data_IF_869753479102
#
_entry.id   IF_869753479102
#
_cell.length_a   1.000
_cell.length_b   1.000
_cell.length_c   1.000
_cell.angle_alpha   90.00
_cell.angle_beta   90.00
_cell.angle_gamma   90.00
#
_symmetry.space_group_name_H-M   'P 1'
#
loop_
_entity.id
_entity.type
_entity.pdbx_description
1 polymer ?
#
# COMPACT_ATOMS: atom_id res chain seq x y z
N UNK A 1 4.56 19.27 27.36
CA UNK A 1 3.88 18.97 27.00
C UNK A 1 4.80 18.14 26.12
N UNK A 2 4.68 16.82 25.94
CA UNK A 2 5.48 15.95 25.03
C UNK A 2 5.59 15.86 24.04
N UNK A 3 6.10 16.11 23.19
CA UNK A 3 5.99 16.43 21.26
C UNK A 3 5.29 14.58 20.92
N UNK A 4 4.43 14.82 20.37
CA UNK A 4 3.77 13.70 19.62
C UNK A 4 4.87 13.08 18.42
N UNK A 5 5.40 12.22 18.46
CA UNK A 5 6.02 11.36 17.37
C UNK A 5 5.14 10.48 16.77
N UNK A 6 5.42 10.35 15.12
CA UNK A 6 4.82 9.09 14.40
C UNK A 6 5.49 8.54 13.40
N UNK A 7 5.24 7.59 13.34
CA UNK A 7 6.52 6.78 12.13
C UNK A 7 5.71 5.99 11.41
N UNK A 8 5.93 6.13 10.22
CA UNK A 8 5.26 5.72 8.76
C UNK A 8 6.28 4.82 8.07
N UNK A 9 5.91 2.98 8.49
CA UNK A 9 6.37 1.96 7.41
C UNK A 9 5.41 1.69 6.77
N UNK A 10 5.95 0.72 5.63
CA UNK A 10 5.45 0.10 4.73
C UNK A 10 5.99 0.29 3.02
N UNK A 11 4.56 0.17 2.12
CA UNK A 11 4.68 0.01 1.14
C UNK A 11 4.46 1.28 0.06
N UNK A 12 4.20 1.32 -1.25
CA UNK A 12 3.90 2.86 -1.79
C UNK A 12 2.39 2.91 -1.44
N UNK A 13 1.16 1.90 -1.06
CA UNK A 13 0.16 2.98 -0.59
C UNK A 13 0.07 3.59 0.68
N UNK A 14 1.55 3.19 1.57
CA UNK A 14 1.83 4.26 3.18
C UNK A 14 2.54 4.88 2.47
N UNK A 15 3.92 5.12 1.38
CA UNK A 15 4.66 6.11 1.05
C UNK A 15 2.81 7.24 0.45
N UNK A 16 1.58 6.91 0.19
CA UNK A 16 1.14 7.76 -0.85
C UNK A 16 1.66 8.00 -1.98
N UNK A 17 1.71 6.99 -2.99
CA UNK A 17 2.29 7.34 -4.04
C UNK A 17 1.49 7.96 -5.29
N UNK A 18 2.11 9.29 -5.53
CA UNK A 18 1.36 10.14 -6.98
C UNK A 18 0.65 11.49 -5.84
N UNK A 19 0.88 11.37 -4.25
CA UNK A 19 0.25 12.34 -3.96
C UNK A 19 1.73 13.22 -3.21
N UNK A 20 1.10 14.68 -3.20
CA UNK A 20 2.06 15.78 -2.49
C UNK A 20 2.14 15.53 -1.26
N UNK A 21 3.46 16.09 -0.30
CA UNK A 21 3.53 15.26 0.99
C UNK A 21 1.98 15.63 1.92
N UNK A 22 1.69 17.15 1.56
CA UNK A 22 0.56 17.69 2.35
C UNK A 22 -0.46 16.54 2.41
N UNK A 23 -1.10 15.90 0.98
CA UNK A 23 -2.15 14.88 1.07
C UNK A 23 -2.14 13.83 1.06
N UNK A 24 -0.48 13.12 1.21
CA UNK A 24 -0.22 11.68 1.98
C UNK A 24 -1.58 11.55 3.24
N UNK A 25 -2.15 10.16 2.98
CA UNK A 25 -3.05 10.31 4.40
C UNK A 25 -1.85 10.44 6.00
N UNK A 26 -0.90 9.86 5.83
CA UNK A 26 0.37 9.89 7.29
C UNK A 26 0.26 11.37 7.56
N UNK A 27 0.19 12.32 6.77
CA UNK A 27 0.03 13.99 6.75
C UNK A 27 -1.29 14.64 7.19
N UNK A 28 -2.13 13.54 6.47
CA UNK A 28 -3.50 13.93 7.33
C UNK A 28 -3.90 13.36 8.81
N UNK A 29 -3.31 12.30 8.92
CA UNK A 29 -3.76 11.93 10.23
C UNK A 29 -2.63 12.73 11.22
N UNK A 30 -1.86 12.79 10.69
CA UNK A 30 -0.72 13.93 11.92
C UNK A 30 -1.40 14.98 12.07
N UNK A 31 -1.57 15.44 11.28
CA UNK A 31 -2.79 16.84 11.23
C UNK A 31 -3.62 17.02 12.14
N UNK A 32 -4.33 16.08 11.80
CA UNK A 32 -5.57 15.70 12.78
C UNK A 32 -5.42 15.55 14.18
N UNK A 33 -4.26 15.07 14.59
CA UNK A 33 -3.86 14.17 16.08
C UNK A 33 -3.06 15.47 16.35
N UNK A 34 -2.27 16.26 15.33
CA UNK A 34 -1.43 17.54 16.65
C UNK A 34 -1.72 18.59 16.58
N UNK A 35 -3.06 19.00 15.25
CA UNK A 35 -3.73 20.33 14.90
C UNK A 35 -2.76 21.13 13.72
N UNK A 36 -2.84 22.32 13.34
CA UNK A 36 -1.94 22.92 12.38
C UNK A 36 -0.87 23.60 12.64
N UNK A 37 -1.00 23.79 14.04
CA UNK A 37 0.43 24.26 14.62
C UNK A 37 1.64 23.39 15.68
N UNK A 38 0.67 22.37 15.67
CA UNK A 38 2.14 21.04 16.51
C UNK A 38 3.21 20.80 15.27
N UNK A 39 4.07 21.46 15.61
CA UNK A 39 5.26 21.19 15.04
C UNK A 39 5.79 19.82 15.60
N UNK A 40 5.36 18.38 15.36
CA UNK A 40 5.96 17.15 15.45
C UNK A 40 6.56 16.22 14.80
N UNK A 41 7.32 15.54 14.97
CA UNK A 41 7.95 14.49 14.28
C UNK A 41 7.16 13.48 13.77
N UNK A 42 7.45 13.34 12.55
CA UNK A 42 6.86 12.00 11.53
C UNK A 42 8.23 11.97 10.96
N UNK A 43 8.58 10.55 11.36
CA UNK A 43 9.58 9.98 10.61
C UNK A 43 8.82 8.80 9.57
N UNK A 44 9.01 9.48 8.33
CA UNK A 44 8.75 8.52 6.78
C UNK A 44 9.68 7.54 6.05
N UNK A 45 9.65 6.35 6.98
CA UNK A 45 10.22 5.19 6.09
C UNK A 45 9.48 4.12 4.76
N UNK A 46 8.24 4.47 4.73
CA UNK A 46 7.60 3.82 3.76
C UNK A 46 8.16 3.90 2.49
N UNK A 47 7.87 3.56 1.55
CA UNK A 47 8.95 3.09 0.30
C UNK A 47 8.06 2.42 -0.53
N UNK A 48 8.19 3.01 -1.86
CA UNK A 48 7.13 2.38 -2.79
C UNK A 48 7.55 0.81 -3.20
N UNK A 49 7.16 0.23 -3.34
CA UNK A 49 7.72 -1.50 -3.89
C UNK A 49 7.88 -1.94 -2.80
N UNK A 50 7.88 -1.63 -1.30
CA UNK A 50 8.65 -2.26 -0.29
C UNK A 50 7.98 -3.58 -0.60
N UNK A 51 8.62 -4.58 0.18
CA UNK A 51 8.10 -5.84 0.81
C UNK A 51 7.78 -5.89 2.31
N UNK A 52 7.09 -7.38 2.89
CA UNK A 52 7.24 -6.97 3.97
C UNK A 52 8.41 -7.51 4.49
N UNK A 53 9.10 -8.39 3.96
CA UNK A 53 10.96 -9.07 4.24
C UNK A 53 11.29 -10.09 5.06
N UNK A 54 9.85 -11.07 5.26
CA UNK A 54 10.52 -11.54 6.44
C UNK A 54 11.93 -12.70 6.48
N UNK A 55 12.41 -12.58 5.23
CA UNK A 55 12.96 -13.73 5.34
C UNK A 55 14.07 -13.24 4.47
N UNK A 56 14.23 -12.10 3.64
CA UNK A 56 15.30 -10.78 3.55
C UNK A 56 16.46 -10.54 3.88
N UNK A 57 17.70 -11.14 3.71
CA UNK A 57 18.98 -10.72 4.59
C UNK A 57 19.40 -9.83 3.77
N UNK A 58 19.59 -9.43 2.68
CA UNK A 58 19.89 -8.55 1.39
C UNK A 58 19.30 -7.22 1.78
N UNK A 59 20.18 -6.29 1.41
CA UNK A 59 20.39 -4.55 1.82
C UNK A 59 20.38 -4.15 0.76
N UNK A 60 19.63 -2.87 -0.13
CA UNK A 60 20.17 -2.70 -1.14
C UNK A 60 19.59 -0.57 -0.71
N UNK A 61 20.77 -0.05 -0.81
CA UNK A 61 19.98 1.29 -0.58
C UNK A 61 19.07 1.75 -1.26
N UNK A 62 18.76 2.66 -0.19
CA UNK A 62 17.11 3.59 -0.57
C UNK A 62 17.44 4.66 -1.42
N UNK A 63 16.59 4.54 -2.39
CA UNK A 63 16.28 5.52 -3.44
C UNK A 63 15.44 6.58 -2.87
N UNK A 64 14.67 7.32 -4.12
CA UNK A 64 13.01 7.81 -3.93
C UNK A 64 12.17 7.54 -3.68
N UNK A 65 11.60 7.76 -2.74
CA UNK A 65 10.29 6.90 -2.25
C UNK A 65 9.15 6.76 -3.20
N UNK A 66 9.09 7.47 -4.25
CA UNK A 66 8.49 7.17 -5.66
C UNK A 66 8.95 6.26 -6.57
N UNK A 67 9.81 5.84 -6.57
CA UNK A 67 10.59 4.79 -7.24
C UNK A 67 10.06 3.60 -6.74
N UNK A 68 9.53 2.77 -7.29
CA UNK A 68 9.07 1.01 -7.17
C UNK A 68 10.09 0.05 -6.71
N UNK A 69 10.74 0.45 -5.40
CA UNK A 69 11.68 -0.91 -5.51
C UNK A 69 11.48 -1.48 -4.14
N UNK A 70 11.69 -3.14 -4.29
CA UNK A 70 11.55 -4.24 -2.59
C UNK A 70 12.39 -3.66 -1.58
N UNK A 71 13.10 -2.76 -1.56
CA UNK A 71 14.16 -2.03 -0.82
C UNK A 71 14.17 -0.58 -0.74
N UNK A 72 14.27 -0.17 1.00
CA UNK A 72 14.46 -1.35 1.99
C UNK A 72 12.62 -1.91 2.21
N UNK A 73 13.23 -3.18 2.34
CA UNK A 73 12.16 -4.00 2.84
C UNK A 73 11.38 -3.81 4.36
N UNK A 74 10.21 -3.79 4.34
CA UNK A 74 9.26 -2.93 6.05
C UNK A 74 10.08 -2.88 6.96
N UNK A 75 10.79 -4.35 7.27
CA UNK A 75 11.23 -4.69 8.48
C UNK A 75 12.90 -4.08 8.85
N UNK A 76 13.74 -3.68 7.09
CA UNK A 76 14.74 -3.41 7.60
C UNK A 76 14.51 -1.49 7.42
N UNK A 77 12.96 -0.96 7.23
CA UNK A 77 12.50 0.14 7.60
C UNK A 77 12.50 0.05 9.68
N UNK A 78 11.88 -0.48 9.76
CA UNK A 78 11.51 -0.73 10.82
C UNK A 78 13.10 -0.76 12.02
N UNK A 79 14.22 -1.47 11.06
CA UNK A 79 15.30 -1.39 11.62
C UNK A 79 15.77 0.06 11.35
N UNK A 80 15.46 0.95 10.40
CA UNK A 80 16.44 1.83 10.13
C UNK A 80 15.83 2.86 10.98
N UNK A 81 14.84 3.06 11.89
CA UNK A 81 14.47 4.17 12.79
C UNK A 81 15.46 4.18 13.54
N UNK A 82 16.58 4.98 14.07
CA UNK A 82 17.51 5.36 15.02
C UNK A 82 17.13 6.16 16.15
N UNK A 83 15.96 7.18 16.23
CA UNK A 83 15.38 7.49 17.21
C UNK A 83 14.66 7.29 18.56
N UNK A 84 14.48 7.58 19.44
CA UNK A 84 13.78 6.85 20.79
C UNK A 84 12.42 5.96 20.15
N UNK A 85 12.83 5.22 19.93
CA UNK A 85 11.47 3.81 19.69
C UNK A 85 10.37 4.43 20.54
N UNK A 86 10.66 3.79 22.42
CA UNK A 86 9.75 3.62 23.56
C UNK A 86 8.94 5.47 23.55
N UNK A 87 9.66 6.18 22.71
CA UNK A 87 8.81 8.08 22.86
C UNK A 87 8.02 8.06 21.54
N UNK A 88 7.64 6.98 20.84
CA UNK A 88 6.80 6.93 19.98
C UNK A 88 5.07 7.47 20.02
N UNK A 89 4.65 7.66 19.80
CA UNK A 89 3.19 7.65 19.84
C UNK A 89 2.48 7.03 19.06
N UNK A 90 2.42 6.98 17.46
CA UNK A 90 1.68 6.40 16.63
C UNK A 90 2.72 5.57 15.68
N UNK A 91 2.68 4.92 14.96
CA UNK A 91 3.29 3.89 13.98
C UNK A 91 1.74 3.40 12.92
N UNK A 92 2.45 4.19 11.69
CA UNK A 92 1.51 3.56 10.69
C UNK A 92 2.45 2.83 9.89
N UNK A 93 1.55 1.94 9.44
CA UNK A 93 2.01 0.74 8.68
C UNK A 93 0.93 -0.06 8.04
N UNK A 94 1.29 -0.87 6.41
CA UNK A 94 0.48 -1.89 5.45
C UNK A 94 1.85 -2.35 4.66
N UNK A 95 1.53 -3.82 4.07
CA UNK A 95 2.42 -4.61 3.68
C UNK A 95 1.88 -5.79 2.77
N UNK A 96 2.51 -6.31 2.17
CA UNK A 96 1.95 -7.84 1.54
C UNK A 96 1.67 -7.90 -0.02
N UNK A 97 1.26 -6.85 0.05
CA UNK A 97 0.79 -6.95 -1.50
C UNK A 97 2.06 -7.54 -2.85
N UNK A 98 3.04 -6.42 -2.47
CA UNK A 98 4.79 -6.67 -3.09
C UNK A 98 5.68 -7.63 -3.38
N UNK A 99 4.93 -8.37 -2.13
CA UNK A 99 5.60 -9.61 -2.08
C UNK A 99 4.57 -10.64 -2.71
N UNK A 100 3.41 -10.54 -3.10
CA UNK A 100 2.34 -11.72 -3.52
C UNK A 100 2.97 -10.44 -4.99
N UNK A 101 3.23 -9.83 -5.72
CA UNK A 101 3.24 -9.09 -7.16
C UNK A 101 1.99 -8.27 -7.60
N UNK A 102 1.87 -7.52 -7.46
CA UNK A 102 0.23 -6.86 -7.97
C UNK A 102 0.46 -7.05 -9.16
N UNK A 103 1.01 -7.80 -10.15
CA UNK A 103 0.94 -8.73 -11.84
C UNK A 103 0.07 -10.11 -11.22
N UNK A 104 0.34 -10.25 -10.55
CA UNK A 104 -0.37 -11.75 -10.44
C UNK A 104 -2.01 -11.40 -9.95
N UNK A 105 -2.74 -10.39 -9.55
CA UNK A 105 -4.30 -10.38 -9.30
C UNK A 105 -4.08 -9.51 -10.76
N UNK A 106 -3.69 -8.46 -11.61
CA UNK A 106 -3.80 -8.68 -12.79
C UNK A 106 -3.70 -9.39 -13.79
N UNK A 107 -3.22 -10.56 -13.37
CA UNK A 107 -2.78 -11.86 -14.55
C UNK A 107 -4.38 -12.70 -14.87
N UNK A 108 -4.87 -12.69 -15.86
CA UNK A 108 -6.50 -13.83 -15.78
C UNK A 108 -5.43 -15.19 -15.77
N UNK A 109 -4.80 -15.89 -15.95
CA UNK A 109 -4.43 -16.92 -15.88
C UNK A 109 -3.78 -17.45 -14.37
N UNK A 110 -3.81 -16.24 -13.60
CA UNK A 110 -3.53 -16.33 -11.96
C UNK A 110 -4.69 -17.50 -11.12
N UNK A 111 -4.12 -18.61 -10.79
CA UNK A 111 -4.67 -19.74 -9.93
C UNK A 111 -5.48 -19.14 -8.62
N UNK A 112 -6.31 -19.48 -8.50
CA UNK A 112 -7.27 -18.78 -7.16
C UNK A 112 -6.94 -19.46 -6.12
N UNK A 113 -6.19 -20.84 -6.08
CA UNK A 113 -5.56 -21.43 -5.08
C UNK A 113 -3.80 -20.93 -4.67
N UNK A 114 -3.71 -21.00 -5.49
CA UNK A 114 -2.11 -20.27 -5.67
C UNK A 114 -2.58 -18.71 -4.86
N UNK A 115 -3.34 -17.79 -5.67
CA UNK A 115 -3.52 -16.87 -4.96
C UNK A 115 -3.93 -16.64 -3.24
N UNK A 116 -4.78 -17.61 -3.23
CA UNK A 116 -5.24 -17.62 -1.53
C UNK A 116 -3.74 -18.43 -1.11
N UNK A 117 -2.94 -19.16 -1.02
CA UNK A 117 -2.05 -19.48 -0.77
C UNK A 117 -0.86 -18.05 -0.22
N UNK A 118 -0.95 -17.25 -1.25
CA UNK A 118 -0.11 -16.28 -1.45
C UNK A 118 -0.57 -15.04 -0.20
N UNK A 119 -2.01 -15.14 -0.03
CA UNK A 119 -2.04 -13.98 0.82
C UNK A 119 -2.36 -14.89 2.34
N UNK A 120 -2.20 -15.62 2.75
CA UNK A 120 -2.21 -16.47 3.59
C UNK A 120 -0.68 -15.89 4.08
N UNK A 121 0.37 -16.23 3.61
CA UNK A 121 2.13 -16.18 3.15
C UNK A 121 2.03 -14.96 3.79
N UNK A 122 1.76 -14.16 2.78
CA UNK A 122 2.30 -12.27 3.25
C UNK A 122 1.51 -11.74 3.53
N UNK A 123 0.27 -11.63 3.13
CA UNK A 123 -1.09 -10.96 4.23
C UNK A 123 -1.42 -11.32 6.07
N UNK A 124 -0.91 -12.50 5.83
CA UNK A 124 -0.88 -13.00 7.25
C UNK A 124 0.05 -13.96 7.89
N UNK A 125 0.85 -14.00 7.90
CA UNK A 125 2.26 -15.04 8.55
C UNK A 125 3.15 -13.97 9.02
N UNK A 126 3.35 -13.49 7.46
CA UNK A 126 4.89 -12.33 7.85
C UNK A 126 4.23 -11.06 7.76
N UNK A 127 2.89 -10.43 8.00
CA UNK A 127 2.56 -10.04 8.69
C UNK A 127 2.09 -9.58 10.27
N UNK A 128 2.03 -11.14 10.49
CA UNK A 128 2.16 -11.16 12.03
C UNK A 128 3.78 -11.21 12.56
N UNK A 129 4.23 -11.31 11.78
CA UNK A 129 5.73 -11.37 11.78
C UNK A 129 6.44 -9.98 12.39
N UNK A 130 5.77 -9.21 11.31
CA UNK A 130 5.83 -7.74 11.18
C UNK A 130 5.21 -7.02 12.28
N UNK A 131 4.46 -7.47 12.29
CA UNK A 131 3.74 -6.62 13.61
C UNK A 131 4.40 -6.82 14.93
N UNK A 132 4.77 -8.44 15.04
CA UNK A 132 5.26 -8.84 16.09
C UNK A 132 6.74 -7.84 16.45
N UNK A 133 7.54 -7.85 15.21
CA UNK A 133 8.73 -6.91 15.14
C UNK A 133 8.24 -5.49 16.00
N UNK A 134 7.30 -5.00 15.16
CA UNK A 134 7.26 -3.44 15.31
C UNK A 134 6.44 -2.88 17.00
N UNK A 135 5.58 -3.92 17.25
CA UNK A 135 4.93 -4.39 18.98
C UNK A 135 6.66 -4.21 20.04
N UNK A 136 7.40 -5.24 19.56
CA UNK A 136 8.59 -5.14 20.72
C UNK A 136 9.32 -3.88 20.39
N UNK A 137 9.45 -3.00 18.60
CA UNK A 137 10.19 -2.19 18.75
C UNK A 137 9.97 -0.70 19.25
N UNK A 138 8.45 -0.63 19.38
CA UNK A 138 7.74 1.13 19.99
C UNK A 138 7.31 0.09 21.19
N UNK A 139 7.39 0.41 22.37
CA UNK A 139 7.37 -0.21 23.54
C UNK A 139 6.83 0.61 24.73
N UNK A 140 6.64 2.00 23.91
CA UNK A 140 5.13 3.08 24.86
C UNK A 140 3.93 2.41 24.86
N UNK A 141 3.31 2.18 25.95
CA UNK A 141 2.13 1.73 26.27
C UNK A 141 1.06 1.79 25.58
N UNK A 142 0.69 3.10 25.99
CA UNK A 142 0.01 4.17 25.22
C UNK A 142 -0.02 3.99 23.58
N UNK A 143 1.12 3.65 22.93
CA UNK A 143 1.25 3.84 21.74
C UNK A 143 0.48 2.91 20.99
N UNK A 144 -0.34 3.71 19.95
CA UNK A 144 -0.93 2.92 18.50
C UNK A 144 -0.51 2.63 17.52
N UNK A 145 -0.11 1.41 16.91
CA UNK A 145 -0.10 1.05 15.92
C UNK A 145 -1.10 0.47 14.78
N UNK A 146 -1.19 1.21 13.84
CA UNK A 146 -2.34 1.00 13.11
C UNK A 146 -1.74 0.71 11.24
N UNK A 147 -2.78 -0.59 11.27
CA UNK A 147 -2.38 -1.49 9.98
C UNK A 147 -3.56 -0.93 9.41
N UNK A 148 -3.14 -0.63 7.94
CA UNK A 148 -4.23 0.24 6.93
C UNK A 148 -4.73 -1.64 6.33
N UNK A 149 -5.84 -1.54 5.14
CA UNK A 149 -6.37 -2.63 4.44
C UNK A 149 -5.84 -2.06 3.39
N UNK A 150 -5.50 -3.29 2.10
CA UNK A 150 -5.52 -2.54 0.74
C UNK A 150 -6.99 -2.38 0.01
N UNK A 151 -7.12 -2.52 -1.29
CA UNK A 151 -8.39 -2.06 -1.62
C UNK A 151 -8.49 -2.82 -3.32
N UNK A 152 -9.69 -2.60 -3.55
CA UNK A 152 -10.11 -3.54 -5.17
C UNK A 152 -9.32 -2.85 -5.91
N UNK A 153 -8.25 -2.82 -6.62
CA UNK A 153 -7.49 -2.21 -8.10
C UNK A 153 -8.64 -2.19 -8.78
N UNK A 154 -9.05 -3.06 -9.24
CA UNK A 154 -10.07 -3.20 -10.64
C UNK A 154 -11.47 -4.05 -9.56
N UNK A 155 -12.57 -3.69 -10.30
CA UNK A 155 -14.17 -4.14 -10.16
C UNK A 155 -14.67 -4.09 -11.15
N UNK A 156 -16.29 -5.17 -10.47
CA UNK A 156 -17.01 -4.74 -12.20
C UNK A 156 -17.83 -3.70 -12.60
N UNK A 157 -17.21 -2.75 -12.07
CA UNK A 157 -17.35 -0.95 -12.67
C UNK A 157 -15.93 -0.66 -12.72
N UNK A 158 -15.55 -1.22 -13.02
CA UNK A 158 -14.10 -0.51 -14.22
C UNK A 158 -14.58 -0.77 -15.47
N UNK A 159 -14.27 0.61 -16.35
CA UNK A 159 -14.68 0.57 -17.57
C UNK A 159 -13.81 -0.38 -18.22
N UNK A 160 -14.22 -1.28 -19.20
CA UNK A 160 -13.54 -2.27 -19.51
C UNK A 160 -12.54 -2.43 -20.71
N UNK A 161 -12.54 -1.11 -21.91
CA UNK A 161 -11.86 -0.70 -22.67
C UNK A 161 -10.65 -0.11 -21.60
N UNK A 162 -10.95 0.58 -20.91
CA UNK A 162 -9.63 1.02 -19.89
C UNK A 162 -8.80 0.16 -18.88
N UNK A 163 -9.59 -1.08 -19.12
CA UNK A 163 -9.04 -2.20 -18.65
C UNK A 163 -7.69 -2.82 -19.39
N UNK A 164 -8.34 -3.24 -19.95
CA UNK A 164 -6.93 -3.50 -20.80
C UNK A 164 -5.73 -2.25 -21.43
N UNK A 165 -6.19 -1.46 -21.59
CA UNK A 165 -4.74 -0.19 -21.33
C UNK A 165 -4.18 -0.39 -20.23
N UNK A 166 -4.67 -0.44 -18.74
CA UNK A 166 -3.91 -0.91 -17.74
C UNK A 166 -3.60 -1.63 -17.22
N UNK A 167 -4.19 -2.83 -17.57
CA UNK A 167 -3.28 -4.13 -17.73
C UNK A 167 -1.39 -3.88 -18.97
N UNK A 168 -1.88 -3.20 -19.64
CA UNK A 168 -0.62 -3.12 -20.40
C UNK A 168 0.34 -2.20 -19.90
N UNK A 169 0.16 -1.46 -18.86
CA UNK A 169 1.16 -0.38 -18.12
C UNK A 169 1.75 -1.42 -17.14
N UNK A 170 1.43 -2.70 -16.39
CA UNK A 170 1.71 -3.50 -15.71
C UNK A 170 2.66 -4.95 -16.71
N UNK A 171 2.66 -4.69 -18.01
CA UNK A 171 3.64 -5.82 -18.57
C UNK A 171 2.34 -6.98 -18.91
N UNK A 172 0.77 -7.08 -18.42
CA UNK A 172 0.34 -7.70 -18.67
C UNK A 172 -0.37 -8.25 -19.92
N UNK A 173 0.13 -9.14 -20.88
CA UNK A 173 -0.75 -9.20 -22.03
C UNK A 173 -1.90 -9.89 -21.92
N UNK A 174 -2.76 -8.59 -21.97
CA UNK A 174 -4.69 -9.09 -22.03
C UNK A 174 -4.93 -9.40 -23.17
N UNK A 175 -4.52 -10.53 -23.57
CA UNK A 175 -5.15 -11.15 -25.22
C UNK A 175 -5.46 -10.04 -25.98
N UNK A 176 -5.05 -8.89 -26.09
CA UNK A 176 -5.20 -8.09 -27.56
C UNK A 176 -5.30 -9.03 -28.85
N UNK A 177 -5.04 -10.09 -28.90
CA UNK A 177 -5.25 -10.97 -30.03
C UNK A 177 -6.31 -12.19 -29.88
N UNK A 178 -6.87 -11.70 -29.11
CA UNK A 178 -8.09 -12.92 -28.50
C UNK A 178 -9.50 -11.91 -28.20
N UNK A 179 -9.77 -10.99 -29.40
CA UNK A 179 -10.93 -10.54 -28.65
C UNK A 179 -12.19 -10.70 -28.30
N UNK A 180 -12.54 -11.97 -28.15
CA UNK A 180 -13.59 -12.72 -28.26
C UNK A 180 -13.36 -13.66 -26.48
N UNK A 181 -12.45 -13.49 -26.26
CA UNK A 181 -11.79 -13.81 -24.33
C UNK A 181 -11.72 -12.46 -24.16
N UNK A 182 -12.27 -11.29 -24.46
CA UNK A 182 -11.70 -9.91 -23.72
C UNK A 182 -12.64 -9.67 -22.22
N UNK A 183 -14.37 -10.22 -21.90
CA UNK A 183 -14.76 -10.42 -20.93
C UNK A 183 -14.40 -11.26 -20.25
N UNK A 184 -14.12 -12.20 -20.30
CA UNK A 184 -13.58 -13.22 -19.02
C UNK A 184 -12.47 -12.75 -18.86
N UNK A 185 -11.43 -12.60 -19.57
CA UNK A 185 -10.47 -11.87 -19.19
C UNK A 185 -10.19 -10.86 -17.96
N UNK A 186 -11.44 -9.74 -18.12
CA UNK A 186 -11.38 -8.92 -17.32
C UNK A 186 -12.37 -9.47 -16.14
N UNK A 187 -13.24 -10.71 -16.38
CA UNK A 187 -13.99 -10.53 -15.44
C UNK A 187 -13.08 -11.42 -14.29
N UNK A 188 -12.00 -12.41 -14.95
CA UNK A 188 -11.15 -13.29 -13.78
C UNK A 188 -10.10 -12.37 -13.19
N UNK A 189 -9.83 -11.07 -13.79
CA UNK A 189 -8.90 -9.86 -12.90
C UNK A 189 -9.29 -9.46 -11.95
N UNK A 190 -11.01 -9.00 -12.36
CA UNK A 190 -11.63 -8.31 -11.18
C UNK A 190 -12.13 -9.30 -9.90
N UNK A 191 -12.15 -10.86 -10.51
CA UNK A 191 -12.43 -12.08 -9.27
C UNK A 191 -10.99 -11.94 -8.65
N UNK A 192 -9.86 -11.83 -9.29
CA UNK A 192 -9.02 -11.78 -8.32
C UNK A 192 -8.41 -10.51 -7.52
N UNK A 193 -8.69 -9.42 -8.13
CA UNK A 193 -8.71 -8.21 -7.06
C UNK A 193 -9.77 -8.70 -6.19
N UNK A 194 -10.83 -8.77 -6.67
CA UNK A 194 -12.17 -9.33 -5.38
C UNK A 194 -11.58 -10.13 -3.95
N UNK A 195 -10.70 -11.57 -4.61
CA UNK A 195 -10.28 -12.01 -3.90
C UNK A 195 -9.12 -11.16 -2.54
N UNK A 196 -8.32 -11.06 -3.51
CA UNK A 196 -7.68 -10.27 -2.76
C UNK A 196 -7.79 -9.37 -1.76
N UNK A 197 -8.31 -8.41 -2.12
CA UNK A 197 -9.06 -7.39 -1.21
C UNK A 197 -10.01 -7.93 -0.02
N UNK A 198 -10.64 -9.34 -0.47
CA UNK A 198 -11.47 -9.66 0.74
C UNK A 198 -10.93 -10.87 1.95
N UNK A 199 -9.57 -11.37 1.14
CA UNK A 199 -8.95 -12.49 2.03
C UNK A 199 -8.11 -11.50 2.76
N UNK A 200 -7.59 -10.51 2.24
CA UNK A 200 -6.38 -9.95 2.83
C UNK A 200 -6.49 -8.88 3.89
N UNK A 201 -8.05 -8.20 3.86
CA UNK A 201 -8.77 -8.12 4.95
C UNK A 201 -8.82 -8.22 5.83
N UNK A 202 -9.43 -9.49 5.61
CA UNK A 202 -9.98 -10.69 6.93
C UNK A 202 -8.71 -11.28 7.49
N UNK A 203 -7.65 -11.48 6.82
CA UNK A 203 -6.38 -12.25 7.75
C UNK A 203 -5.87 -11.11 8.19
N UNK A 204 -5.49 -9.70 7.62
CA UNK A 204 -4.70 -8.70 8.42
C UNK A 204 -5.54 -8.26 9.81
N UNK A 205 -6.84 -8.54 10.08
CA UNK A 205 -7.31 -8.59 10.86
C UNK A 205 -7.59 -9.16 12.04
N UNK A 206 -7.17 -10.70 11.35
CA UNK A 206 -6.81 -11.82 12.00
C UNK A 206 -5.29 -11.59 12.73
N UNK A 207 -4.33 -10.90 11.98
CA UNK A 207 -3.18 -11.00 12.41
C UNK A 207 -2.98 -9.86 13.59
N UNK A 208 -3.75 -8.47 13.92
CA UNK A 208 -3.45 -7.71 14.65
C UNK A 208 -4.66 -8.59 15.63
N UNK A 209 -5.73 -9.09 15.75
CA UNK A 209 -6.21 -9.49 16.95
C UNK A 209 -5.21 -10.49 17.52
N UNK A 210 -4.58 -11.77 17.04
CA UNK A 210 -3.75 -12.53 17.40
C UNK A 210 -2.48 -11.60 18.13
N UNK A 211 -1.97 -10.88 17.34
CA UNK A 211 -0.60 -10.14 18.18
C UNK A 211 -1.12 -9.19 19.39
N UNK A 212 -2.36 -8.65 19.50
CA UNK A 212 -2.69 -8.08 20.59
C UNK A 212 -3.07 -9.23 21.93
N UNK A 213 -3.62 -10.50 21.51
CA UNK A 213 -4.04 -11.56 22.10
C UNK A 213 -2.41 -12.12 22.62
N UNK A 214 -1.42 -12.01 21.55
CA UNK A 214 -0.32 -12.32 22.37
C UNK A 214 0.71 -11.46 23.15
N UNK A 215 0.74 -10.14 22.55
CA UNK A 215 0.90 -8.99 23.83
C UNK A 215 0.36 -8.75 25.43
N UNK A 216 -0.77 -9.53 25.19
CA UNK A 216 -1.59 -9.21 26.60
C UNK A 216 -1.84 -7.50 26.92
N UNK A 217 -2.70 -7.20 27.84
CA UNK A 217 -3.11 -6.04 28.40
C UNK A 217 -3.74 -5.43 27.60
N UNK A 218 -3.62 -4.18 27.23
CA UNK A 218 -4.91 -3.11 26.47
C UNK A 218 -4.36 -3.24 25.26
N UNK A 219 -5.25 -3.35 24.09
CA UNK A 219 -5.01 -3.67 22.57
C UNK A 219 -4.20 -2.06 22.52
N UNK A 220 -3.43 -2.59 20.88
CA UNK A 220 -2.08 -1.28 20.90
C UNK A 220 -2.12 -1.57 19.27
N UNK A 221 -2.35 -2.30 18.82
CA UNK A 221 -2.78 -2.99 17.19
C UNK A 221 -3.89 -2.66 16.69
N UNK A 222 -4.32 -1.77 15.56
CA UNK A 222 -5.41 -1.37 15.11
C UNK A 222 -5.38 -1.97 13.85
N UNK A 223 -6.64 -2.24 12.87
CA UNK A 223 -6.81 -2.58 11.46
C UNK A 223 -7.60 -1.50 11.33
N UNK A 224 -7.31 -0.80 10.57
CA UNK A 224 -7.94 0.39 9.50
C UNK A 224 -8.28 0.32 8.63
N UNK A 225 -9.74 -0.27 8.40
CA UNK A 225 -10.54 -0.52 6.75
C UNK A 225 -11.00 1.03 6.05
N UNK A 226 -10.58 1.74 4.99
CA UNK A 226 -11.24 2.83 4.25
C UNK A 226 -12.52 1.81 3.79
N UNK A 227 -13.52 2.66 3.70
CA UNK A 227 -15.10 1.92 3.54
C UNK A 227 -14.73 2.23 1.56
N UNK A 228 -14.18 1.04 1.06
CA UNK A 228 -13.90 0.93 -0.87
C UNK A 228 -15.00 0.32 -0.90
N UNK A 229 -15.68 0.69 -1.81
CA UNK A 229 -16.72 -0.08 -2.51
C UNK A 229 -16.05 -0.78 -4.69
N UNK A 230 -16.71 -1.47 -4.70
CA UNK A 230 -16.33 -1.61 -6.29
C UNK A 230 -16.29 -0.20 -7.00
N UNK A 231 -17.37 0.88 -7.05
CA UNK A 231 -17.17 2.37 -7.38
C UNK A 231 -16.55 3.06 -7.55
N UNK A 232 -15.19 2.51 -6.26
CA UNK A 232 -14.11 3.33 -5.98
C UNK A 232 -12.79 2.70 -6.26
N UNK A 233 -12.72 1.51 -7.39
CA UNK A 233 -11.34 1.20 -8.10
C UNK A 233 -11.24 2.05 -8.95
N UNK A 234 -9.61 1.19 -9.53
CA UNK A 234 -9.53 2.38 -10.93
C UNK A 234 -10.24 2.29 -11.84
N UNK A 235 -10.22 2.95 -12.53
CA UNK A 235 -11.01 3.64 -14.16
C UNK A 235 -12.49 3.14 -13.42
N UNK A 236 -12.80 3.18 -12.45
CA UNK A 236 -14.09 3.18 -12.16
C UNK A 236 -15.25 4.98 -11.73
N UNK A 237 -16.16 4.85 -12.17
CA UNK A 237 -16.50 6.46 -12.39
C UNK A 237 -16.32 7.32 -11.14
N UNK A 238 -16.11 6.72 -10.29
CA UNK A 238 -16.54 7.04 -8.53
C UNK A 238 -15.25 6.66 -8.19
N UNK A 239 -14.00 6.81 -8.68
CA UNK A 239 -12.57 6.03 -8.31
C UNK A 239 -11.98 7.24 -7.63
N UNK A 240 -11.51 6.46 -6.14
CA UNK A 240 -10.55 6.88 -5.23
C UNK A 240 -9.51 6.77 -5.47
N UNK A 241 -8.62 6.26 -6.42
CA UNK A 241 -7.81 5.54 -7.01
C UNK A 241 -7.46 6.28 -8.41
N UNK A 242 -6.07 6.50 -8.85
CA UNK A 242 -5.37 7.06 -9.95
C UNK A 242 -5.66 6.21 -10.95
N UNK A 243 -6.16 6.72 -11.62
CA UNK A 243 -6.26 6.00 -13.64
C UNK A 243 -5.25 6.59 -13.99
N UNK A 244 -5.46 6.70 -15.64
CA UNK A 244 -4.27 6.77 -16.66
C UNK A 244 -5.30 7.63 -17.56
N UNK A 245 -4.79 8.64 -17.96
CA UNK A 245 -5.20 9.75 -19.42
C UNK A 245 -4.75 8.60 -20.88
N UNK A 246 -6.00 8.96 -21.61
CA UNK A 246 -6.31 8.14 -22.83
C UNK A 246 -4.41 8.12 -23.06
N UNK A 247 -3.71 8.72 -23.50
CA UNK A 247 -2.26 8.89 -23.95
C UNK A 247 -1.65 7.72 -22.81
N UNK A 248 -1.73 7.53 -22.05
CA UNK A 248 -1.10 6.26 -20.97
C UNK A 248 -0.29 7.07 -20.04
N UNK A 249 -0.46 8.90 -20.04
CA UNK A 249 0.34 9.36 -19.16
C UNK A 249 -0.62 9.59 -17.78
N UNK A 250 0.39 9.20 -16.41
CA UNK A 250 -0.57 8.98 -15.12
C UNK A 250 -1.17 10.36 -14.72
N UNK A 251 -2.62 10.65 -13.81
CA UNK A 251 -3.22 11.27 -13.46
C UNK A 251 -2.71 12.30 -12.78
N UNK A 252 -1.57 12.13 -11.65
CA UNK A 252 -0.83 12.41 -10.78
C UNK A 252 -0.02 13.54 -10.82
N UNK A 253 0.13 14.69 -9.76
CA UNK A 253 0.85 15.89 -9.36
C UNK A 253 1.95 15.90 -9.72
N UNK A 254 2.37 14.67 -9.17
CA UNK A 254 4.21 14.29 -8.58
C UNK A 254 5.07 13.19 -9.89
N UNK A 255 4.25 13.34 -10.92
CA UNK A 255 4.38 12.61 -12.27
C UNK A 255 6.07 12.99 -12.80
N UNK A 256 6.42 14.21 -12.53
CA UNK A 256 7.21 15.06 -13.38
C UNK A 256 8.73 14.85 -12.59
N UNK A 257 8.33 15.27 -10.97
CA UNK A 257 9.42 14.40 -9.97
C UNK A 257 9.44 13.42 -10.12
N UNK A 258 8.99 12.55 -9.94
CA UNK A 258 8.83 10.81 -10.17
C UNK A 258 9.97 10.44 -11.11
N UNK A 259 9.66 10.88 -12.74
CA UNK A 259 10.10 10.63 -13.89
C UNK A 259 11.70 10.93 -13.58
N UNK A 260 11.66 12.21 -13.44
CA UNK A 260 13.50 12.52 -13.04
C UNK A 260 14.36 11.27 -11.68
N UNK A 261 13.76 11.12 -10.48
CA UNK A 261 13.73 9.94 -9.38
C UNK A 261 13.88 8.58 -10.57
N UNK A 262 13.07 8.23 -11.71
CA UNK A 262 12.93 6.84 -12.18
C UNK A 262 14.27 7.00 -13.33
N UNK A 263 15.03 8.21 -14.12
CA UNK A 263 15.63 7.87 -14.74
C UNK A 263 17.08 8.01 -13.91
N UNK A 264 17.29 8.29 -12.92
CA UNK A 264 17.91 8.42 -12.02
C UNK A 264 18.64 6.69 -11.60
N UNK A 265 17.66 5.93 -11.29
CA UNK A 265 17.49 4.59 -10.18
C UNK A 265 16.90 3.61 -11.14
N UNK A 266 16.37 3.95 -12.09
CA UNK A 266 15.79 2.52 -13.12
C UNK A 266 16.69 2.67 -14.36
N UNK A 267 17.46 1.57 -14.97
CA UNK A 267 17.83 1.16 -15.64
C UNK A 267 17.51 0.31 -16.60
N UNK A 268 16.90 -0.33 -16.23
CA UNK A 268 16.09 -1.50 -17.28
C UNK A 268 14.58 -0.66 -17.83
N UNK A 269 14.98 -0.11 -19.06
CA UNK A 269 13.52 0.73 -19.90
C UNK A 269 12.43 0.07 -19.72
N UNK A 270 12.26 -1.07 -19.33
CA UNK A 270 11.20 -1.57 -19.29
C UNK A 270 10.39 -1.07 -17.93
N UNK A 271 10.81 -1.52 -16.78
CA UNK A 271 11.03 -1.34 -15.59
C UNK A 271 10.75 0.45 -15.31
N UNK A 272 11.41 1.27 -15.66
CA UNK A 272 11.62 2.89 -16.30
C UNK A 272 10.51 3.68 -16.48
N UNK A 273 9.52 2.33 -17.60
CA UNK A 273 8.45 2.83 -18.22
C UNK A 273 7.17 2.41 -16.82
N UNK A 274 7.62 1.49 -16.40
CA UNK A 274 6.40 1.27 -15.41
C UNK A 274 6.46 2.13 -14.21
N UNK A 275 7.59 2.23 -13.69
CA UNK A 275 8.19 3.22 -12.53
C UNK A 275 7.07 4.96 -13.16
N UNK A 276 7.74 5.52 -14.31
CA UNK A 276 6.44 6.37 -14.84
C UNK A 276 5.12 6.46 -14.27
N UNK A 277 4.25 5.42 -14.38
CA UNK A 277 3.06 4.94 -14.14
C UNK A 277 2.63 4.67 -12.78
N UNK A 278 3.93 4.52 -11.90
CA UNK A 278 3.44 3.81 -10.71
C UNK A 278 2.15 4.19 -9.94
N UNK A 279 1.66 5.67 -10.33
CA UNK A 279 0.82 6.09 -9.41
C UNK A 279 -0.86 5.24 -9.79
N UNK A 280 -0.39 4.89 -11.02
CA UNK A 280 -1.92 3.97 -11.46
C UNK A 280 -2.90 3.02 -10.76
N UNK A 281 -3.52 3.29 -10.32
CA UNK A 281 -4.13 2.26 -9.03
C UNK A 281 -3.80 2.26 -7.75
N UNK A 282 -3.29 3.64 -7.25
CA UNK A 282 -2.78 4.37 -5.95
C UNK A 282 -3.47 5.23 -5.36
N UNK A 283 -4.02 5.07 -4.14
CA UNK A 283 -4.96 6.04 -3.89
C UNK A 283 -4.99 7.87 -3.95
N UNK A 284 -6.30 8.28 -4.45
CA UNK A 284 -5.90 9.59 -4.83
C UNK A 284 -6.38 10.16 -4.02
N UNK A 285 -6.33 12.05 -3.61
CA UNK A 285 -6.79 12.86 -2.86
C UNK A 285 -8.29 11.99 -2.11
N UNK A 286 -8.77 12.10 -2.77
CA UNK A 286 -10.11 11.08 -2.21
C UNK A 286 -9.84 9.64 -1.50
N UNK A 287 -8.96 8.92 -2.05
CA UNK A 287 -8.82 8.02 -1.30
C UNK A 287 -7.84 7.99 -0.22
N UNK A 288 -6.69 8.90 -0.12
CA UNK A 288 -5.59 9.32 1.38
C UNK A 288 -6.93 9.80 2.09
N UNK A 289 -7.77 10.85 1.65
CA UNK A 289 -9.23 11.40 3.04
C UNK A 289 -9.66 10.61 3.63
N UNK A 290 -10.20 9.14 2.69
CA UNK A 290 -10.87 7.93 3.42
C UNK A 290 -9.76 6.77 3.93
N UNK A 291 -8.46 6.68 3.60
CA UNK A 291 -7.88 6.50 4.67
C UNK A 291 -7.88 7.04 5.87
N UNK A 292 -7.32 8.36 6.18
CA UNK A 292 -7.02 8.81 7.31
C UNK A 292 -8.39 9.06 7.87
N UNK A 293 -9.72 8.95 7.74
CA UNK A 293 -10.77 9.02 8.26
C UNK A 293 -10.89 7.81 9.01
N UNK A 294 -10.63 6.50 7.86
CA UNK A 294 -10.69 5.32 8.77
C UNK A 294 -9.35 5.23 9.84
N UNK A 295 -8.17 5.67 9.77
CA UNK A 295 -6.96 5.52 11.14
C UNK A 295 -7.49 6.26 12.00
N UNK A 296 -7.88 7.29 11.97
CA UNK A 296 -8.84 7.98 13.38
C UNK A 296 -9.91 7.13 13.55
N UNK A 297 -10.68 6.37 12.99
CA UNK A 297 -12.02 6.20 13.82
C UNK A 297 -11.37 4.57 14.57
N UNK A 298 -10.50 3.98 13.80
CA UNK A 298 -9.69 3.05 15.10
C UNK A 298 -9.16 3.22 16.01
N UNK A 299 -9.04 4.25 16.61
CA UNK A 299 -7.75 5.03 17.56
C UNK A 299 -8.43 6.18 18.53
N UNK A 300 -9.30 6.71 18.11
CA UNK A 300 -10.50 7.22 18.99
C UNK A 300 -11.32 6.37 19.71
#
# INVERSE_FOLDING_TARGET
MADFRMVVLGDSVTWGQGLLTEEKFYSLVKRALTGTNGAQGCTVLAHSGATIGANVQTTEPRVDGEVPTSYPTIIQQCDAFTDAPDAVDFVLLNGGINDIDVRLLLNPITDTKDLHDMILLFCYRDMKLLLGKVVNRFTKPTAKIVVTSYFPVLSEQSLPPLVHAFLALYGVSSGMFFPHLAEQIVAKVVANCTQFWNESNAVFQQAVNEVNAQAGGAPRVFFAQPPFTAANSALAPNAWLWGVNFNLSPQDPVQAARHQSCNAHEQDPIQREICYRASAGHPNLTGAQQFANAILAVIQ
#
